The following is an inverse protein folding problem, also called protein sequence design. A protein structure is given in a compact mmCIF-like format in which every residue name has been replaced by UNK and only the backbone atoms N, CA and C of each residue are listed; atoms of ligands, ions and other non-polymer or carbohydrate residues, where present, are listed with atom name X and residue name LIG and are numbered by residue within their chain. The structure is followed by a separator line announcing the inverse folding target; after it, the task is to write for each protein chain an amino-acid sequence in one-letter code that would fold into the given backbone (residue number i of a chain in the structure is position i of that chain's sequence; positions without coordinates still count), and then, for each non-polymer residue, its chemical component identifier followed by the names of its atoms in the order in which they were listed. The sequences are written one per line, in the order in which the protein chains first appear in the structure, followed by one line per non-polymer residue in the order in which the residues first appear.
data_IF_555503970432
#
_entry.id   IF_555503970432
#
_cell.length_a   1.000
_cell.length_b   1.000
_cell.length_c   1.000
_cell.angle_alpha   90.00
_cell.angle_beta   90.00
_cell.angle_gamma   90.00
#
_symmetry.space_group_name_H-M   'P 1'
#
loop_
_entity.id
_entity.type
_entity.pdbx_description
1 polymer ?
#
# COMPACT_ATOMS: atom_id res chain seq x y z
N UNK A 1 17.63 -20.04 22.41
CA UNK A 1 17.60 -18.78 23.47
C UNK A 1 15.77 -18.62 23.17
N UNK A 2 15.17 -19.22 24.19
CA UNK A 2 13.57 -19.08 24.19
C UNK A 2 13.31 -17.74 24.62
N UNK A 3 12.89 -17.01 24.05
CA UNK A 3 11.97 -15.71 24.59
C UNK A 3 10.58 -16.00 24.44
N UNK A 4 10.58 -16.24 25.64
CA UNK A 4 8.55 -15.91 25.91
C UNK A 4 7.53 -14.86 25.62
N UNK A 5 7.65 -15.55 24.73
CA UNK A 5 6.34 -14.37 23.70
C UNK A 5 5.12 -14.73 24.35
N UNK A 6 5.30 -15.12 25.79
CA UNK A 6 3.49 -14.59 25.83
C UNK A 6 3.40 -13.46 26.37
N UNK A 7 1.98 -12.65 25.27
CA UNK A 7 1.79 -11.38 25.60
C UNK A 7 1.11 -11.12 27.18
N UNK A 8 2.07 -10.15 27.53
CA UNK A 8 1.44 -9.57 29.23
C UNK A 8 -0.27 -9.99 29.07
N UNK A 9 -0.69 -10.34 30.15
CA UNK A 9 -2.24 -10.61 30.31
C UNK A 9 -3.05 -9.25 29.81
N UNK A 10 -2.62 -7.81 30.03
CA UNK A 10 -3.23 -7.11 30.05
C UNK A 10 -3.76 -6.46 28.97
N UNK A 11 -2.66 -6.57 27.77
CA UNK A 11 -2.31 -6.46 26.18
C UNK A 11 -3.49 -7.51 25.84
N UNK A 12 -3.58 -8.29 26.02
CA UNK A 12 -4.35 -9.14 25.84
C UNK A 12 -5.75 -8.85 26.00
N UNK A 13 -5.96 -8.32 27.15
CA UNK A 13 -7.49 -8.11 27.69
C UNK A 13 -8.10 -6.63 27.10
N UNK A 14 -6.77 -5.80 26.59
CA UNK A 14 -7.14 -4.33 26.11
C UNK A 14 -7.30 -4.77 24.44
N UNK A 15 -6.65 -6.00 23.77
CA UNK A 15 -7.16 -5.94 22.88
C UNK A 15 -8.69 -6.91 22.19
N UNK A 16 -8.87 -7.47 23.50
CA UNK A 16 -9.79 -7.89 23.07
C UNK A 16 -11.39 -7.21 23.48
N UNK A 17 -11.17 -5.86 24.16
CA UNK A 17 -12.06 -4.78 24.60
C UNK A 17 -12.07 -4.18 23.30
N UNK A 18 -10.95 -3.82 22.56
CA UNK A 18 -11.05 -3.15 21.49
C UNK A 18 -11.89 -4.04 19.86
N UNK A 19 -11.54 -4.96 19.96
CA UNK A 19 -12.26 -6.49 19.35
C UNK A 19 -13.68 -6.62 19.55
N UNK A 20 -14.44 -6.26 20.69
CA UNK A 20 -15.48 -6.46 21.03
C UNK A 20 -16.21 -5.05 20.49
N UNK A 21 -15.40 -4.13 19.75
CA UNK A 21 -16.47 -2.74 19.61
C UNK A 21 -16.10 -2.37 18.13
N UNK A 22 -15.15 -3.30 17.47
CA UNK A 22 -14.95 -2.87 16.00
C UNK A 22 -14.98 -4.19 15.34
N UNK A 23 -16.18 -3.74 14.12
CA UNK A 23 -16.71 -4.71 13.31
C UNK A 23 -15.62 -5.46 12.83
N UNK A 24 -14.66 -4.78 11.99
CA UNK A 24 -13.72 -5.10 11.19
C UNK A 24 -12.46 -5.68 11.91
N UNK A 25 -12.21 -5.22 13.18
CA UNK A 25 -10.88 -5.78 13.91
C UNK A 25 -11.65 -7.10 14.21
N UNK A 26 -13.14 -7.84 14.53
CA UNK A 26 -13.17 -8.81 15.21
C UNK A 26 -13.42 -9.88 13.29
N UNK A 27 -13.86 -8.82 12.19
CA UNK A 27 -13.57 -9.55 11.03
C UNK A 27 -12.23 -10.11 10.64
N UNK A 28 -11.00 -9.14 10.74
CA UNK A 28 -9.23 -9.68 10.85
C UNK A 28 -9.64 -10.67 11.74
N UNK A 29 -9.99 -10.65 12.70
CA UNK A 29 -9.62 -11.83 13.93
C UNK A 29 -9.95 -12.81 13.47
N UNK A 30 -10.95 -13.25 12.88
CA UNK A 30 -11.98 -14.03 12.65
C UNK A 30 -10.99 -14.79 11.41
N UNK A 31 -11.07 -14.04 10.26
CA UNK A 31 -9.73 -14.71 9.35
C UNK A 31 -9.07 -14.88 9.43
N UNK A 32 -8.11 -14.50 10.53
CA UNK A 32 -6.96 -14.91 10.99
C UNK A 32 -6.59 -16.12 11.66
N UNK A 33 -7.87 -16.07 12.29
CA UNK A 33 -8.13 -17.88 12.98
C UNK A 33 -8.83 -18.89 12.04
N UNK A 34 -9.39 -18.38 11.53
CA UNK A 34 -10.14 -19.04 10.28
C UNK A 34 -8.67 -19.88 9.73
N UNK A 35 -7.33 -19.58 9.30
CA UNK A 35 -6.35 -20.49 8.55
C UNK A 35 -6.04 -21.62 8.82
N UNK A 36 -6.47 -22.25 9.92
CA UNK A 36 -6.14 -23.56 10.23
C UNK A 36 -7.36 -24.72 9.14
N UNK A 37 -8.75 -24.42 8.54
CA UNK A 37 -9.49 -25.28 7.31
C UNK A 37 -8.93 -25.53 6.47
N UNK A 38 -8.66 -26.48 5.97
CA UNK A 38 -8.55 -27.38 5.09
C UNK A 38 -8.55 -26.19 3.70
N UNK A 39 -7.35 -25.76 3.02
CA UNK A 39 -7.73 -24.64 1.73
C UNK A 39 -7.02 -26.25 0.77
N UNK A 40 -7.76 -26.45 0.06
CA UNK A 40 -7.66 -27.33 -1.01
C UNK A 40 -7.33 -26.88 -2.83
N UNK A 41 -7.15 -25.25 -2.79
CA UNK A 41 -6.93 -24.87 -4.34
C UNK A 41 -6.66 -24.02 -4.78
N UNK A 42 -5.93 -23.80 -6.01
CA UNK A 42 -5.72 -22.19 -6.12
C UNK A 42 -6.49 -20.85 -5.92
N UNK A 43 -7.57 -21.17 -6.63
CA UNK A 43 -8.36 -20.20 -6.30
C UNK A 43 -9.17 -19.91 -5.18
N UNK A 44 -9.14 -21.02 -4.23
CA UNK A 44 -9.92 -20.72 -2.58
C UNK A 44 -8.45 -20.31 -1.94
N UNK A 45 -7.22 -19.86 -2.43
CA UNK A 45 -6.07 -19.50 -1.69
C UNK A 45 -6.07 -17.90 -2.28
N UNK A 46 -6.31 -17.31 -3.71
CA UNK A 46 -6.69 -16.47 -4.18
C UNK A 46 -7.91 -15.14 -3.90
N UNK A 47 -9.08 -16.05 -3.32
CA UNK A 47 -10.51 -15.72 -2.74
C UNK A 47 -10.25 -15.09 -1.67
N UNK A 48 -9.06 -16.29 -0.80
CA UNK A 48 -9.15 -15.82 0.85
C UNK A 48 -8.17 -14.75 0.29
N UNK A 49 -7.00 -14.45 0.09
CA UNK A 49 -6.58 -12.66 -0.27
C UNK A 49 -6.62 -12.04 -0.42
N UNK A 50 -7.84 -12.12 -1.69
CA UNK A 50 -8.37 -11.08 -1.61
C UNK A 50 -9.57 -10.14 -0.91
N UNK A 51 -10.35 -11.42 -0.23
CA UNK A 51 -10.60 -10.95 1.37
C UNK A 51 -10.46 -11.06 2.17
N UNK A 52 -8.36 -10.60 2.80
CA UNK A 52 -8.06 -10.12 3.63
C UNK A 52 -7.78 -8.54 2.94
N UNK A 53 -7.72 -8.26 1.59
CA UNK A 53 -7.66 -7.03 1.27
C UNK A 53 -8.99 -6.49 1.47
N UNK A 54 -9.81 -6.74 1.21
CA UNK A 54 -10.96 -6.23 1.07
C UNK A 54 -11.75 -5.78 2.60
N UNK A 55 -10.94 -6.52 3.97
CA UNK A 55 -10.89 -6.08 5.38
C UNK A 55 -9.92 -5.19 5.44
N UNK A 56 -9.12 -5.33 5.38
CA UNK A 56 -7.81 -4.16 5.36
C UNK A 56 -8.11 -3.08 5.07
N UNK A 57 -8.64 -2.62 3.72
CA UNK A 57 -9.17 -1.38 3.05
C UNK A 57 -10.27 -1.15 3.76
N UNK A 58 -10.63 -1.74 4.74
CA UNK A 58 -12.02 -0.99 6.00
C UNK A 58 -11.21 -0.54 7.57
N UNK A 59 -9.69 -1.46 7.69
CA UNK A 59 -9.70 -1.77 9.06
C UNK A 59 -9.28 -0.28 9.04
N UNK A 60 -8.73 0.43 11.03
CA UNK A 60 -8.58 1.01 11.34
C UNK A 60 -6.86 1.17 11.49
N UNK A 61 -6.09 1.79 12.12
CA UNK A 61 -4.76 1.29 12.56
C UNK A 61 -5.01 0.50 13.56
N UNK A 62 -5.72 0.33 14.70
CA UNK A 62 -5.91 -0.18 15.72
C UNK A 62 -6.18 -1.51 15.57
N UNK A 63 -7.13 -1.75 14.23
CA UNK A 63 -7.40 -3.00 13.73
C UNK A 63 -6.01 -3.53 13.47
N UNK A 64 -5.34 -3.05 12.50
CA UNK A 64 -3.73 -3.59 12.40
C UNK A 64 -2.76 -4.15 13.24
N UNK A 65 -2.92 -3.65 14.37
CA UNK A 65 -2.51 -3.26 15.58
C UNK A 65 -2.60 -4.55 16.47
N UNK A 66 -3.83 -4.59 16.55
CA UNK A 66 -4.57 -5.91 17.11
C UNK A 66 -4.37 -6.66 16.96
N UNK A 67 -3.91 -6.86 15.47
CA UNK A 67 -3.63 -8.44 14.21
C UNK A 67 -2.39 -8.68 14.63
N UNK A 68 -1.46 -7.91 15.06
CA UNK A 68 -0.45 -8.22 15.40
C UNK A 68 0.56 -7.45 14.77
N UNK A 69 0.49 -7.01 14.22
CA UNK A 69 1.35 -5.96 12.63
C UNK A 69 2.39 -5.46 13.01
N UNK A 70 3.66 -5.57 12.57
CA UNK A 70 4.73 -4.58 12.90
C UNK A 70 4.55 -3.26 12.24
N UNK A 71 4.67 -1.94 12.75
CA UNK A 71 4.60 -0.85 12.16
C UNK A 71 5.61 0.59 11.47
N UNK A 72 5.45 1.19 11.29
CA UNK A 72 6.32 2.01 10.60
C UNK A 72 7.71 2.48 11.38
N UNK A 73 7.08 2.73 12.98
CA UNK A 73 7.82 2.72 13.71
C UNK A 73 9.06 1.55 14.39
N UNK A 74 8.39 0.37 14.52
CA UNK A 74 8.59 -1.18 15.14
C UNK A 74 8.40 -1.98 13.67
N UNK A 75 9.40 -1.97 12.73
CA UNK A 75 8.80 -3.27 11.08
C UNK A 75 9.27 -4.45 12.55
N UNK A 76 10.42 -4.52 13.23
CA UNK A 76 11.06 -5.59 13.62
C UNK A 76 10.73 -6.22 14.62
N UNK A 77 8.58 -6.03 14.89
CA UNK A 77 8.51 -6.61 15.65
C UNK A 77 6.75 -6.52 15.72
N UNK A 78 6.17 -6.96 16.28
CA UNK A 78 4.78 -6.90 16.09
C UNK A 78 4.26 -5.50 16.82
N UNK A 79 3.48 -4.64 16.36
CA UNK A 79 3.16 -3.29 17.54
C UNK A 79 2.62 -3.79 18.38
N UNK A 80 2.01 -4.45 19.80
CA UNK A 80 1.78 -4.65 20.36
C UNK A 80 1.17 -3.68 21.51
N UNK A 81 2.32 -2.59 21.81
CA UNK A 81 2.27 -1.74 22.45
C UNK A 81 1.64 -0.66 22.43
N UNK A 82 0.23 -0.77 23.33
CA UNK A 82 -1.08 -0.04 23.16
C UNK A 82 -0.92 1.42 23.52
N UNK A 83 0.23 1.94 24.14
CA UNK A 83 0.20 3.57 24.66
C UNK A 83 1.03 3.78 23.38
N UNK A 84 1.09 3.45 22.33
CA UNK A 84 2.07 3.97 20.87
C UNK A 84 0.98 3.47 20.04
N UNK A 85 0.44 2.64 19.63
CA UNK A 85 -0.14 1.80 18.36
C UNK A 85 -1.96 2.09 18.79
N UNK A 86 -2.76 2.58 20.02
CA UNK A 86 -3.64 2.78 20.18
C UNK A 86 -3.95 3.75 20.29
N UNK A 87 -3.68 4.95 20.06
CA UNK A 87 -3.69 6.15 19.72
C UNK A 87 -4.28 6.35 18.88
N UNK A 88 -5.07 7.31 18.66
CA UNK A 88 -5.42 8.28 17.36
C UNK A 88 -4.12 9.27 17.32
N UNK A 89 -4.21 9.52 16.02
CA UNK A 89 -3.76 10.48 15.98
C UNK A 89 -4.02 12.01 16.09
N UNK A 90 -3.87 13.23 17.05
CA UNK A 90 -4.02 14.21 17.46
C UNK A 90 -5.06 15.11 16.33
N UNK A 91 -6.14 15.38 16.71
CA UNK A 91 -7.13 15.71 15.51
C UNK A 91 -6.68 16.91 14.46
N UNK A 92 -6.37 16.91 13.67
CA UNK A 92 -6.06 18.18 12.89
C UNK A 92 -4.41 17.59 12.28
N UNK A 93 -3.50 16.46 13.37
CA UNK A 93 -2.52 16.01 12.72
C UNK A 93 -2.65 15.72 11.05
N UNK A 94 -1.87 15.88 9.80
CA UNK A 94 -1.72 15.62 8.50
C UNK A 94 -0.56 14.56 9.00
N UNK A 95 0.24 14.62 9.76
CA UNK A 95 1.47 14.08 9.44
C UNK A 95 1.61 12.60 10.64
N UNK A 96 1.49 11.34 10.05
CA UNK A 96 1.67 10.14 10.39
C UNK A 96 3.31 9.67 10.42
N UNK A 97 4.33 10.19 10.24
CA UNK A 97 5.12 10.21 10.52
C UNK A 97 6.19 10.95 11.26
N UNK A 98 6.83 10.07 12.02
CA UNK A 98 7.75 10.61 13.44
C UNK A 98 7.69 10.31 14.76
N UNK A 99 7.92 10.94 16.04
CA UNK A 99 7.99 10.24 17.18
C UNK A 99 6.05 10.60 17.64
N UNK A 100 5.56 11.03 17.28
CA UNK A 100 4.14 11.27 18.29
C UNK A 100 3.48 9.62 17.98
N UNK A 101 2.84 9.74 19.28
CA UNK A 101 1.61 8.78 19.17
C UNK A 101 0.64 8.48 18.73
N UNK A 102 0.14 7.65 18.22
CA UNK A 102 -0.63 7.20 17.25
C UNK A 102 -0.39 7.55 15.73
N UNK A 103 0.87 8.33 15.48
CA UNK A 103 1.30 8.44 13.90
C UNK A 103 2.11 7.29 13.25
N UNK A 104 1.07 5.86 13.38
CA UNK A 104 1.33 4.88 12.16
C UNK A 104 1.36 5.30 10.56
N UNK A 105 1.58 5.37 10.12
CA UNK A 105 1.28 5.53 8.48
C UNK A 105 1.25 4.37 7.70
N UNK A 106 1.89 3.29 8.10
CA UNK A 106 1.93 2.28 7.59
C UNK A 106 2.06 0.91 8.93
N UNK A 107 1.51 -0.21 8.50
CA UNK A 107 1.67 -1.32 8.95
C UNK A 107 1.86 -2.91 8.07
N UNK A 108 3.05 -3.62 8.56
CA UNK A 108 3.34 -4.38 7.76
C UNK A 108 3.70 -6.21 8.68
N UNK A 109 3.07 -6.86 7.76
CA UNK A 109 3.89 -8.89 7.71
C UNK A 109 4.72 -8.79 7.53
N UNK A 110 6.37 -9.03 7.97
CA UNK A 110 7.40 -9.42 7.31
C UNK A 110 7.87 -10.88 8.07
N UNK A 111 6.67 -11.41 8.74
CA UNK A 111 7.04 -12.84 9.35
C UNK A 111 5.80 -13.89 8.59
N UNK A 112 4.46 -13.52 7.89
CA UNK A 112 3.89 -14.37 7.00
C UNK A 112 4.48 -14.33 5.79
N UNK A 113 4.07 -15.25 4.85
CA UNK A 113 4.10 -15.50 3.45
C UNK A 113 3.67 -14.91 2.67
N UNK A 114 2.82 -14.34 3.45
CA UNK A 114 1.71 -12.73 2.95
C UNK A 114 2.17 -11.47 2.44
N UNK A 115 3.04 -11.51 2.82
CA UNK A 115 4.30 -9.95 2.66
C UNK A 115 3.35 -8.72 2.74
N UNK A 116 2.10 -8.76 3.63
CA UNK A 116 1.58 -7.49 3.50
C UNK A 116 1.73 -6.27 4.16
N UNK A 117 1.54 -5.26 3.38
CA UNK A 117 1.41 -4.02 3.76
C UNK A 117 0.38 -2.72 3.78
N UNK A 118 -0.15 -2.31 4.96
CA UNK A 118 -1.16 -1.48 5.05
C UNK A 118 -0.49 -0.23 5.21
N UNK A 119 -1.03 0.79 4.45
CA UNK A 119 -0.40 2.69 4.25
C UNK A 119 -1.37 3.41 4.48
N UNK A 120 -1.61 4.00 5.26
CA UNK A 120 -3.11 5.27 5.74
C UNK A 120 -2.81 6.13 4.90
N UNK A 121 -3.45 6.97 4.41
CA UNK A 121 -2.92 8.72 3.73
C UNK A 121 -3.11 9.17 5.32
N UNK A 122 -2.22 10.63 5.17
CA UNK A 122 -2.18 11.22 6.33
C UNK A 122 -3.73 11.95 6.81
N UNK A 123 -4.73 12.11 6.24
CA UNK A 123 -5.52 12.27 7.42
C UNK A 123 -7.04 10.73 7.80
N UNK A 124 -6.23 9.57 7.38
CA UNK A 124 -6.78 8.42 7.64
C UNK A 124 -8.37 7.92 7.36
N UNK A 125 -8.47 8.62 5.95
CA UNK A 125 -9.76 8.29 5.34
C UNK A 125 -9.42 7.07 4.30
N UNK A 126 -8.41 7.44 3.49
CA UNK A 126 -8.34 5.89 2.81
C UNK A 126 -7.17 5.75 3.30
N UNK A 127 -6.71 4.22 2.73
CA UNK A 127 -6.17 2.96 2.44
C UNK A 127 -5.51 2.36 1.36
N UNK A 128 -4.30 1.91 1.61
CA UNK A 128 -4.21 1.13 0.67
C UNK A 128 -3.39 -0.28 0.80
N UNK A 129 -3.78 -1.67 0.64
CA UNK A 129 -3.16 -2.45 1.25
C UNK A 129 -2.63 -3.41 -0.11
N UNK A 130 -0.90 -3.52 0.27
CA UNK A 130 -0.56 -4.64 -0.63
C UNK A 130 -0.61 -5.83 0.23
N UNK A 131 -0.21 -6.67 -0.56
CA UNK A 131 -0.38 -8.78 -0.51
C UNK A 131 0.11 -9.21 -1.77
N UNK A 132 1.39 -10.09 -1.56
CA UNK A 132 1.60 -11.11 -2.06
C UNK A 132 0.42 -11.87 -2.64
N UNK A 133 0.35 -12.45 -3.95
CA UNK A 133 -1.11 -13.25 -4.51
C UNK A 133 -0.17 -14.48 -4.30
N UNK A 134 1.03 -14.89 -4.14
CA UNK A 134 1.68 -16.37 -4.12
C UNK A 134 3.37 -16.28 -3.82
N UNK A 135 3.83 -17.35 -3.51
CA UNK A 135 5.39 -17.64 -3.47
C UNK A 135 6.14 -17.86 -4.79
N UNK A 136 7.98 -17.39 -4.23
CA UNK A 136 8.40 -16.49 -3.92
C UNK A 136 8.95 -15.13 -4.36
N UNK A 137 8.33 -15.21 -5.76
CA UNK A 137 8.43 -14.03 -6.74
C UNK A 137 7.25 -13.21 -7.54
N UNK A 138 6.48 -13.45 -6.66
CA UNK A 138 4.76 -13.12 -7.17
C UNK A 138 4.42 -11.60 -7.12
N UNK A 139 3.52 -11.42 -8.19
CA UNK A 139 3.06 -10.56 -8.35
C UNK A 139 2.61 -9.65 -6.64
N UNK A 140 2.84 -8.36 -6.17
CA UNK A 140 2.08 -7.76 -5.67
C UNK A 140 0.42 -7.25 -5.83
N UNK A 141 -0.43 -7.98 -5.46
CA UNK A 141 -2.05 -6.83 -5.56
C UNK A 141 -1.77 -5.77 -4.67
N UNK A 142 -2.62 -4.77 -5.44
CA UNK A 142 -2.70 -3.20 -4.32
C UNK A 142 -4.32 -2.90 -4.67
N UNK A 143 -4.47 -3.01 -3.64
CA UNK A 143 -5.91 -2.55 -3.08
C UNK A 143 -5.93 -1.00 -2.83
N UNK A 144 -6.74 0.35 -3.05
CA UNK A 144 -6.92 1.08 -2.46
C UNK A 144 -8.63 1.98 -2.72
N UNK A 145 -8.68 1.73 -1.21
CA UNK A 145 -10.41 1.34 -0.79
C UNK A 145 -11.15 0.88 -1.02
N UNK A 146 -10.17 -0.46 -1.17
CA UNK A 146 -11.11 -2.17 -1.72
C UNK A 146 -11.20 -1.74 -3.21
N UNK A 147 -10.46 -1.11 -4.49
CA UNK A 147 -10.43 -1.16 -5.34
C UNK A 147 -9.08 -1.98 -5.98
N UNK A 148 -8.82 -2.89 -6.28
CA UNK A 148 -8.01 -3.63 -6.87
C UNK A 148 -7.25 -2.80 -8.60
N UNK A 149 -5.93 -1.96 -8.21
CA UNK A 149 -5.58 -1.16 -9.40
C UNK A 149 -5.05 -2.01 -10.12
N UNK A 150 -4.34 -1.73 -11.27
CA UNK A 150 -3.94 -2.52 -12.17
C UNK A 150 -3.79 -3.94 -12.53
N UNK A 151 -4.09 -4.89 -11.94
CA UNK A 151 -4.11 -6.00 -11.71
C UNK A 151 -3.16 -7.06 -12.68
N UNK A 152 -3.68 -6.36 -14.14
CA UNK A 152 -2.45 -6.72 -15.30
C UNK A 152 -0.78 -6.81 -15.17
N UNK A 153 -0.57 -5.64 -14.35
CA UNK A 153 0.87 -5.27 -13.91
C UNK A 153 1.53 -5.76 -12.77
N UNK A 154 2.92 -6.29 -12.34
CA UNK A 154 3.77 -6.60 -11.63
C UNK A 154 3.98 -5.06 -10.58
N UNK A 155 2.86 -5.21 -10.02
CA UNK A 155 3.35 -3.65 -9.10
C UNK A 155 4.34 -3.90 -8.10
N UNK A 156 4.92 -2.72 -7.70
CA UNK A 156 5.54 -2.72 -6.22
C UNK A 156 5.33 -3.14 -4.76
N UNK A 157 5.66 -3.57 -4.12
CA UNK A 157 5.46 -3.64 -2.66
C UNK A 157 5.28 -2.04 -1.47
N UNK A 158 6.05 -0.83 -2.69
CA UNK A 158 6.41 0.33 -2.34
C UNK A 158 5.34 1.29 -2.67
N UNK A 159 4.37 1.73 -2.12
CA UNK A 159 3.34 2.54 -2.68
C UNK A 159 3.48 4.29 -1.70
N UNK A 160 3.08 5.46 -2.45
CA UNK A 160 2.70 6.24 -1.45
C UNK A 160 2.19 7.42 -1.57
N UNK A 161 1.08 7.87 -0.70
CA UNK A 161 0.13 8.97 -0.63
C UNK A 161 0.78 10.22 -1.09
N UNK A 162 0.11 10.85 -1.58
CA UNK A 162 0.40 12.19 -2.25
C UNK A 162 -1.23 13.01 -2.23
N UNK A 163 -1.00 14.21 -0.84
CA UNK A 163 -1.90 14.96 -0.52
C UNK A 163 -3.27 14.54 -0.18
N UNK A 164 -3.36 12.84 0.34
CA UNK A 164 -4.29 12.39 0.34
C UNK A 164 -5.32 12.28 0.02
N UNK A 165 -4.86 12.08 -1.77
CA UNK A 165 -5.94 11.88 -2.90
C UNK A 165 -5.31 10.80 -3.59
N UNK A 166 -4.16 10.87 -4.47
CA UNK A 166 -3.45 10.29 -4.68
C UNK A 166 -2.81 8.80 -4.17
N UNK A 167 -3.45 7.48 -4.92
CA UNK A 167 -1.87 6.70 -4.77
C UNK A 167 -0.87 6.40 -5.97
N UNK A 168 0.08 6.33 -5.06
CA UNK A 168 1.52 6.03 -6.51
C UNK A 168 2.40 4.58 -6.21
N UNK A 169 2.26 3.85 -6.78
CA UNK A 169 3.09 2.66 -6.92
C UNK A 169 4.05 2.38 -8.10
N UNK A 170 5.29 2.01 -8.07
CA UNK A 170 5.82 1.57 -8.98
C UNK A 170 5.26 0.38 -9.77
N UNK A 171 5.26 -0.10 -10.85
CA UNK A 171 5.29 -1.04 -11.88
C UNK A 171 5.92 -1.70 -12.75
N UNK A 172 6.34 -3.10 -13.09
CA UNK A 172 7.24 -3.71 -14.09
C UNK A 172 7.21 -2.39 -15.37
N UNK A 173 8.71 -1.99 -15.80
CA UNK A 173 8.46 -1.24 -17.41
C UNK A 173 8.23 -2.05 -18.50
N UNK A 174 7.43 -2.01 -19.29
CA UNK A 174 7.68 -2.48 -20.72
C UNK A 174 8.95 -3.33 -20.96
N UNK A 175 8.64 -4.63 -21.22
CA UNK A 175 9.49 -5.55 -21.85
C UNK A 175 10.59 -5.05 -23.43
N UNK A 176 9.78 -4.28 -24.38
CA UNK A 176 10.04 -3.91 -25.23
C UNK A 176 10.74 -2.53 -25.53
N UNK A 177 10.73 -2.23 -23.70
CA UNK A 177 11.92 -0.69 -23.82
C UNK A 177 13.21 -1.00 -24.46
N UNK A 178 14.07 -0.31 -25.12
CA UNK A 178 15.10 -0.52 -25.61
C UNK A 178 16.40 -0.57 -23.88
N UNK A 179 16.20 0.13 -23.03
CA UNK A 179 17.06 0.07 -21.83
C UNK A 179 16.70 -0.67 -20.81
N UNK A 180 15.09 -1.53 -20.95
CA UNK A 180 15.29 -2.66 -20.09
C UNK A 180 15.93 -3.91 -20.04
N UNK A 181 16.63 -3.86 -18.73
CA UNK A 181 17.55 -5.46 -18.31
C UNK A 181 16.46 -6.16 -17.32
N UNK A 182 16.32 -7.29 -17.47
CA UNK A 182 15.70 -8.50 -16.94
C UNK A 182 16.95 -9.82 -16.77
N UNK A 183 16.97 -10.36 -15.12
CA UNK A 183 16.34 -9.72 -13.83
C UNK A 183 17.73 -8.77 -13.71
N UNK A 184 17.26 -7.55 -13.10
CA UNK A 184 17.66 -6.51 -12.46
C UNK A 184 17.59 -6.65 -11.12
N UNK A 185 18.10 -6.16 -10.42
CA UNK A 185 18.26 -5.74 -9.22
C UNK A 185 17.49 -5.16 -8.16
N UNK A 186 16.26 -5.77 -7.63
CA UNK A 186 14.96 -5.34 -7.23
C UNK A 186 14.02 -6.07 -6.99
N UNK A 187 12.52 -5.86 -6.47
CA UNK A 187 11.84 -6.41 -6.09
C UNK A 187 10.74 -7.02 -7.40
N UNK A 188 10.62 -6.06 -8.29
CA UNK A 188 10.42 -6.18 -9.82
C UNK A 188 11.43 -6.60 -10.61
N UNK A 189 12.61 -6.82 -10.34
CA UNK A 189 13.36 -7.85 -11.68
C UNK A 189 13.95 -6.86 -12.64
N UNK A 190 13.13 -5.54 -12.96
CA UNK A 190 13.66 -4.76 -14.33
C UNK A 190 13.98 -3.56 -13.73
N UNK A 191 15.23 -2.67 -14.41
CA UNK A 191 16.10 -1.68 -14.69
C UNK A 191 14.77 0.18 -15.11
N UNK A 192 13.86 -0.26 -15.97
CA UNK A 192 12.98 0.73 -16.43
C UNK A 192 11.75 0.82 -15.58
N UNK A 193 11.19 1.92 -15.25
CA UNK A 193 10.14 1.43 -14.48
C UNK A 193 8.69 2.33 -15.12
N UNK A 194 7.07 1.46 -14.71
CA UNK A 194 6.47 2.18 -15.00
C UNK A 194 5.64 2.92 -13.50
N UNK A 195 4.64 3.88 -13.64
CA UNK A 195 4.06 4.52 -12.67
C UNK A 195 2.48 4.37 -12.24
N UNK A 196 1.83 4.13 -11.87
CA UNK A 196 0.10 3.46 -11.60
C UNK A 196 0.11 4.66 -10.58
N UNK A 197 -0.95 5.45 -10.77
CA UNK A 197 -1.21 6.42 -10.23
C UNK A 197 -3.26 6.47 -10.02
N UNK A 198 -3.59 6.11 -8.64
CA UNK A 198 -5.04 5.79 -8.34
C UNK A 198 -5.30 6.99 -8.03
N UNK A 199 -6.12 7.66 -8.29
CA UNK A 199 -7.28 8.80 -7.87
C UNK A 199 -8.13 8.87 -6.68
N UNK A 200 -8.24 8.46 -5.86
CA UNK A 200 -9.44 8.23 -4.93
C UNK A 200 -10.85 9.49 -4.90
N UNK A 201 -10.27 10.32 -5.62
CA UNK A 201 -11.85 11.14 -5.56
C UNK A 201 -12.50 10.66 -6.75
N UNK A 202 -11.95 10.49 -7.80
CA UNK A 202 -12.46 9.77 -9.23
C UNK A 202 -12.70 8.37 -9.20
N UNK A 203 -12.24 7.63 -7.89
CA UNK A 203 -12.16 5.68 -8.71
C UNK A 203 -11.43 5.54 -10.02
N UNK A 204 -10.62 6.42 -10.34
CA UNK A 204 -9.50 6.31 -11.44
C UNK A 204 -8.17 6.21 -11.55
N UNK A 205 -8.11 5.02 -12.06
CA UNK A 205 -6.24 4.82 -12.18
C UNK A 205 -5.77 5.08 -13.64
N UNK A 206 -4.76 6.00 -13.12
CA UNK A 206 -3.52 5.91 -15.22
C UNK A 206 -2.30 5.47 -14.63
N UNK A 207 -1.61 4.99 -15.84
CA UNK A 207 -0.56 4.62 -16.27
C UNK A 207 -0.07 5.12 -16.30
N UNK A 208 1.72 5.37 -16.25
CA UNK A 208 2.14 6.14 -17.02
C UNK A 208 3.72 5.14 -17.48
N UNK A 209 3.50 5.25 -18.69
CA UNK A 209 5.05 4.06 -19.10
C UNK A 209 5.47 4.72 -19.58
N UNK A 210 6.69 4.81 -19.50
CA UNK A 210 8.09 5.93 -19.93
C UNK A 210 7.80 5.30 -21.69
N UNK A 211 8.36 6.61 -22.53
CA UNK A 211 8.55 6.23 -23.68
C UNK A 211 10.17 5.61 -24.24
N UNK A 212 10.22 5.02 -25.41
CA UNK A 212 11.47 4.72 -25.57
C UNK A 212 12.68 5.40 -25.47
N UNK A 213 12.91 6.86 -25.51
CA UNK A 213 13.67 7.19 -24.86
C UNK A 213 13.87 8.10 -23.24
N UNK A 214 12.81 7.54 -22.91
CA UNK A 214 12.86 8.21 -20.81
C UNK A 214 13.54 7.24 -19.88
N UNK A 215 14.72 6.95 -19.67
CA UNK A 215 15.22 6.33 -18.83
C UNK A 215 14.57 5.95 -17.37
N UNK A 216 13.30 5.83 -17.13
CA UNK A 216 12.54 5.71 -15.39
C UNK A 216 12.85 4.49 -14.96
N UNK A 217 14.31 5.15 -13.97
CA UNK A 217 14.99 4.22 -13.54
C UNK A 217 14.70 4.11 -11.81
N UNK A 218 14.34 5.21 -11.09
CA UNK A 218 13.49 5.67 -10.05
C UNK A 218 11.94 6.33 -10.12
N UNK A 219 11.84 6.49 -10.81
CA UNK A 219 10.49 7.23 -10.97
C UNK A 219 9.70 7.76 -9.73
N UNK A 220 9.82 9.13 -9.46
CA UNK A 220 9.56 9.97 -8.33
C UNK A 220 7.87 11.15 -8.74
N UNK A 221 7.04 11.03 -8.26
CA UNK A 221 5.74 12.03 -8.41
C UNK A 221 5.37 12.60 -8.08
N UNK A 222 5.41 14.07 -8.31
CA UNK A 222 5.28 15.23 -7.52
C UNK A 222 3.89 15.76 -8.04
N UNK A 223 2.90 16.31 -7.15
CA UNK A 223 1.85 17.34 -7.90
C UNK A 223 2.30 18.86 -7.52
N UNK A 224 1.84 19.48 -8.21
CA UNK A 224 2.32 21.33 -7.98
C UNK A 224 1.16 21.50 -9.07
N UNK A 225 0.52 22.55 -8.80
CA UNK A 225 -0.57 23.46 -9.20
C UNK A 225 -0.94 22.63 -10.10
N UNK A 226 -1.80 21.60 -9.57
CA UNK A 226 -2.80 20.38 -10.81
C UNK A 226 -2.12 20.23 -11.66
N UNK A 227 -0.67 19.86 -11.62
CA UNK A 227 -0.02 18.78 -12.66
C UNK A 227 0.71 17.80 -12.07
N UNK A 228 0.81 17.16 -12.10
CA UNK A 228 1.47 15.56 -12.15
C UNK A 228 2.98 16.13 -13.07
N UNK A 229 4.29 16.14 -12.03
CA UNK A 229 5.35 16.46 -12.03
C UNK A 229 6.27 15.22 -12.06
N UNK A 230 6.66 14.04 -13.20
CA UNK A 230 7.11 12.87 -12.84
C UNK A 230 8.96 13.08 -13.29
N UNK A 231 9.81 13.01 -12.18
CA UNK A 231 11.23 12.88 -12.34
C UNK A 231 11.77 10.87 -12.39
N UNK A 232 12.30 10.88 -13.60
CA UNK A 232 12.53 9.84 -14.28
C UNK A 232 13.74 8.96 -13.03
N UNK A 233 14.55 9.83 -12.37
CA UNK A 233 15.38 9.28 -11.20
C UNK A 233 15.77 10.11 -10.02
N UNK A 234 16.45 9.99 -9.57
CA UNK A 234 17.27 10.87 -8.59
C UNK A 234 17.77 12.08 -8.55
N UNK A 235 18.62 12.34 -9.83
CA UNK A 235 19.25 13.43 -10.42
C UNK A 235 18.06 14.34 -10.95
N UNK A 236 17.39 13.85 -11.32
CA UNK A 236 16.35 14.60 -11.71
C UNK A 236 15.48 15.33 -10.46
N UNK A 237 15.09 14.60 -9.46
CA UNK A 237 14.35 15.15 -8.88
C UNK A 237 15.28 15.69 -7.98
N UNK A 238 16.81 15.74 -7.44
CA UNK A 238 17.43 16.51 -7.05
C UNK A 238 17.90 17.87 -7.99
N UNK A 239 17.54 18.00 -9.01
CA UNK A 239 17.55 19.24 -9.99
C UNK A 239 16.12 20.15 -9.98
N UNK A 240 15.14 19.75 -9.46
CA UNK A 240 13.95 19.81 -9.80
C UNK A 240 13.38 20.02 -11.11
N UNK A 241 13.85 19.03 -12.14
CA UNK A 241 13.98 19.02 -13.35
C UNK A 241 12.60 18.10 -13.81
N UNK A 242 11.66 18.05 -13.93
CA UNK A 242 10.66 17.11 -14.52
C UNK A 242 10.84 16.37 -15.63
N UNK A 243 10.70 15.07 -16.02
CA UNK A 243 11.07 14.53 -17.44
C UNK A 243 9.57 14.60 -18.27
N UNK A 244 8.60 14.35 -17.26
CA UNK A 244 7.00 14.75 -17.87
C UNK A 244 6.17 15.76 -17.21
N UNK A 245 5.33 16.47 -17.12
CA UNK A 245 4.35 16.83 -16.83
C UNK A 245 2.73 17.22 -17.38
N UNK A 246 2.12 16.39 -16.65
CA UNK A 246 1.10 15.99 -17.39
C UNK A 246 -0.51 16.86 -16.31
N UNK A 247 -1.54 16.99 -16.74
CA UNK A 247 -2.54 17.22 -15.72
C UNK A 247 -2.67 15.96 -14.89
N UNK A 248 -3.16 16.22 -13.39
CA UNK A 248 -3.27 15.21 -12.30
C UNK A 248 -4.82 14.57 -12.38
N UNK A 249 -5.31 15.39 -13.25
CA UNK A 249 -6.81 15.04 -13.25
C UNK A 249 -6.78 14.71 -14.92
N UNK A 250 -7.83 13.74 -15.61
CA UNK A 250 -7.90 13.60 -16.55
C UNK A 250 -8.90 14.31 -17.14
N UNK A 251 -8.77 15.21 -18.56
CA UNK A 251 -9.59 15.94 -18.73
C UNK A 251 -10.92 15.23 -18.69
N UNK A 252 -12.08 16.16 -18.45
CA UNK A 252 -13.46 15.59 -18.81
C UNK A 252 -13.93 15.25 -19.82
N UNK A 253 -13.65 14.40 -20.48
CA UNK A 253 -14.49 14.35 -21.66
C UNK A 253 -15.40 14.47 -22.05
N UNK A 254 -15.59 15.69 -22.31
CA UNK A 254 -17.04 16.28 -22.80
C UNK A 254 -17.72 15.80 -23.96
N UNK A 255 -19.11 14.34 -23.80
CA UNK A 255 -19.76 13.58 -24.00
C UNK A 255 -19.91 14.87 -25.89
N UNK A 256 -19.37 14.14 -26.72
CA UNK A 256 -19.98 14.78 -28.32
C UNK A 256 -21.44 14.82 -27.98
N UNK A 257 -21.81 16.46 -28.47
CA UNK A 257 -23.08 16.66 -28.40
C UNK A 257 -24.05 16.21 -29.71
N UNK A 258 -24.27 15.30 -30.09
CA UNK A 258 -25.16 14.40 -30.91
C UNK A 258 -26.43 15.72 -31.16
N UNK A 259 -26.21 16.34 -32.51
CA UNK A 259 -27.45 17.20 -33.42
C UNK A 259 -28.18 16.58 -33.72
#
# INVERSE_FOLDING_TARGET
MDDDFSPHRWEIEVWHEWLRVSPTGAELRAWWTDERTDRTGPDDEERHRERLAEILTRAAPRDCAALGLGCSRRVDRPCRDPRLCRQDPPAGSRLRSGPVPGACSSFIDCWSPLGLRVKFSGNDRHRAVHLRLGPPVDPVGVWVDGVRIAPDLWLDESGYWLDDRFYVVEASGPDDHPEQLIPSMGHLGCSIMTVVVHDVERATTQVLVPEAGENWTWPVLRVTDGTFRVYADEAALEADTPDRILPAAPPVRSRPRHG
#
